data_IF_439835326150
#
_entry.id   IF_439835326150
#
_cell.length_a   1.000
_cell.length_b   1.000
_cell.length_c   1.000
_cell.angle_alpha   90.00
_cell.angle_beta   90.00
_cell.angle_gamma   90.00
#
_symmetry.space_group_name_H-M   'P 1'
#
loop_
_entity.id
_entity.type
_entity.pdbx_description
1 polymer ?
#
# COMPACT_ATOMS: atom_id res chain seq x y z
N UNK A 1 -30.92 32.46 2.09
CA UNK A 1 -30.19 31.54 0.93
C UNK A 1 -28.69 30.73 2.02
N UNK A 2 -28.20 32.23 2.30
CA UNK A 2 -26.40 31.79 3.65
C UNK A 2 -26.89 30.92 4.60
N UNK A 3 -27.85 30.54 5.18
CA UNK A 3 -28.02 29.63 6.33
C UNK A 3 -28.34 28.16 5.68
N UNK A 4 -29.25 27.96 4.53
CA UNK A 4 -29.40 26.63 4.26
C UNK A 4 -27.84 26.37 3.32
N UNK A 5 -27.05 26.81 2.58
CA UNK A 5 -26.13 26.75 2.22
C UNK A 5 -24.91 26.49 3.47
N UNK A 6 -24.68 27.06 4.65
CA UNK A 6 -24.57 26.52 5.84
C UNK A 6 -24.70 25.22 6.65
N UNK A 7 -25.99 24.95 6.42
CA UNK A 7 -26.23 23.68 7.04
C UNK A 7 -26.03 22.27 6.18
N UNK A 8 -25.54 22.69 5.12
CA UNK A 8 -25.69 21.68 3.88
C UNK A 8 -23.61 21.05 4.23
N UNK A 9 -23.21 22.24 3.84
CA UNK A 9 -21.42 22.28 4.26
C UNK A 9 -21.44 21.83 5.32
N UNK A 10 -22.07 21.56 6.54
CA UNK A 10 -21.63 20.64 7.81
C UNK A 10 -22.22 18.81 7.94
N UNK A 11 -23.26 19.14 6.85
CA UNK A 11 -23.62 17.71 6.88
C UNK A 11 -22.75 16.62 5.83
N UNK A 12 -22.06 17.57 4.71
CA UNK A 12 -20.99 17.19 3.93
C UNK A 12 -19.85 16.58 4.62
N UNK A 13 -19.48 17.29 6.04
CA UNK A 13 -17.88 17.08 6.50
C UNK A 13 -18.13 15.91 7.47
N UNK A 14 -19.32 15.50 7.61
CA UNK A 14 -19.53 14.48 8.67
C UNK A 14 -19.13 12.38 7.78
N UNK A 15 -19.02 12.83 6.68
CA UNK A 15 -19.09 11.31 5.97
C UNK A 15 -17.54 11.05 5.47
N UNK A 16 -17.06 12.36 5.20
CA UNK A 16 -15.39 11.59 5.68
C UNK A 16 -14.90 10.66 6.51
N UNK A 17 -15.36 9.80 7.35
CA UNK A 17 -14.61 9.08 8.40
C UNK A 17 -13.67 7.80 6.93
N UNK A 18 -12.09 8.28 7.05
CA UNK A 18 -11.76 7.14 6.77
C UNK A 18 -11.58 5.76 6.91
N UNK A 19 -12.80 4.90 6.53
CA UNK A 19 -12.38 3.84 7.00
C UNK A 19 -10.96 3.57 7.46
N UNK A 20 -10.86 3.06 8.78
CA UNK A 20 -9.35 2.83 8.92
C UNK A 20 -9.63 1.31 8.66
N UNK A 21 -8.48 0.89 7.97
CA UNK A 21 -8.28 0.02 7.29
C UNK A 21 -8.52 -1.48 8.70
N UNK A 22 -8.93 -2.56 8.57
CA UNK A 22 -9.06 -2.99 9.83
C UNK A 22 -7.70 -4.21 9.31
N UNK A 23 -6.46 -4.71 9.75
CA UNK A 23 -5.21 -5.27 10.06
C UNK A 23 -6.32 -6.34 9.03
N UNK A 24 -5.50 -7.13 8.09
CA UNK A 24 -5.66 -8.49 7.72
C UNK A 24 -4.98 -9.46 8.32
N UNK A 25 -3.71 -8.94 9.09
CA UNK A 25 -2.67 -9.79 9.82
C UNK A 25 -3.33 -11.09 10.54
N UNK A 26 -4.42 -10.75 11.37
CA UNK A 26 -4.77 -11.97 12.55
C UNK A 26 -5.04 -13.19 11.47
N UNK A 27 -5.83 -12.82 10.63
CA UNK A 27 -6.46 -13.85 9.51
C UNK A 27 -5.52 -14.57 8.79
N UNK A 28 -3.87 -13.56 8.80
CA UNK A 28 -2.93 -14.09 7.76
C UNK A 28 -1.88 -15.17 8.68
N UNK A 29 -1.89 -15.10 9.77
CA UNK A 29 -1.20 -15.68 10.95
C UNK A 29 -1.88 -17.11 11.40
N UNK A 30 -3.33 -17.50 11.33
CA UNK A 30 -3.98 -18.05 11.52
C UNK A 30 -3.63 -19.64 10.33
N UNK A 31 -2.98 -20.22 11.12
CA UNK A 31 -2.38 -21.39 9.50
C UNK A 31 -4.05 -22.23 9.60
N UNK A 32 -4.85 -22.14 10.04
CA UNK A 32 -6.47 -22.71 9.95
C UNK A 32 -6.32 -21.93 8.16
N UNK A 33 -6.44 -21.01 8.26
CA UNK A 33 -6.81 -19.97 7.27
C UNK A 33 -5.88 -19.93 5.90
N UNK A 34 -4.42 -20.85 6.28
CA UNK A 34 -3.69 -20.81 4.85
C UNK A 34 -4.43 -21.44 3.83
N UNK A 35 -5.18 -22.41 3.67
CA UNK A 35 -5.54 -22.85 2.59
C UNK A 35 -7.05 -21.50 2.01
N UNK A 36 -7.20 -20.99 2.86
CA UNK A 36 -8.11 -20.18 2.10
C UNK A 36 -8.02 -19.03 1.09
N UNK A 37 -8.21 -19.45 -0.21
CA UNK A 37 -8.45 -18.31 -1.27
C UNK A 37 -8.92 -16.95 -0.84
N UNK A 38 -8.54 -16.21 -1.01
CA UNK A 38 -8.51 -14.59 -0.87
C UNK A 38 -8.88 -13.72 -2.42
N UNK A 39 -9.57 -13.23 -2.62
CA UNK A 39 -9.61 -11.96 -3.77
C UNK A 39 -8.62 -10.78 -3.54
N UNK A 40 -7.64 -11.01 -3.56
CA UNK A 40 -6.83 -10.22 -3.34
C UNK A 40 -5.26 -9.98 -4.51
N UNK A 41 -4.43 -9.12 -5.15
CA UNK A 41 -4.34 -8.97 -5.63
C UNK A 41 -2.51 -8.86 -5.09
N UNK A 42 -1.79 -9.88 -5.40
CA UNK A 42 -0.64 -10.07 -4.73
C UNK A 42 0.84 -9.07 -5.31
N UNK A 43 1.67 -8.27 -4.77
CA UNK A 43 2.63 -7.32 -5.38
C UNK A 43 3.77 -7.46 -4.72
N UNK A 44 4.95 -7.42 -4.98
CA UNK A 44 6.04 -7.33 -4.33
C UNK A 44 7.05 -6.42 -4.86
N UNK A 45 7.80 -5.29 -4.27
CA UNK A 45 8.88 -4.73 -4.89
C UNK A 45 10.23 -5.42 -4.46
N UNK A 46 11.38 -5.45 -5.11
CA UNK A 46 12.69 -6.13 -4.76
C UNK A 46 13.91 -5.67 -5.44
N UNK A 47 15.04 -5.42 -4.96
CA UNK A 47 16.09 -5.26 -5.52
C UNK A 47 16.40 -6.33 -6.53
N UNK A 48 16.29 -7.57 -6.49
CA UNK A 48 16.13 -9.10 -7.62
C UNK A 48 16.68 -8.36 -8.65
N UNK A 49 17.99 -8.94 -9.28
CA UNK A 49 18.50 -9.06 -10.40
C UNK A 49 17.43 -9.35 -11.26
N UNK A 50 17.62 -8.55 -12.27
CA UNK A 50 16.50 -8.20 -13.69
C UNK A 50 17.15 -9.21 -14.73
N UNK A 51 18.68 -10.05 -14.72
CA UNK A 51 19.81 -10.56 -15.57
C UNK A 51 19.38 -11.70 -14.93
N UNK A 52 18.56 -12.03 -14.64
CA UNK A 52 18.96 -14.10 -14.10
C UNK A 52 20.41 -14.38 -13.46
N UNK A 53 21.33 -13.57 -13.09
CA UNK A 53 22.66 -13.92 -12.20
C UNK A 53 21.57 -13.52 -10.45
N UNK A 54 23.09 -13.24 -9.44
CA UNK A 54 22.89 -12.90 -8.10
C UNK A 54 23.47 -11.68 -8.08
N UNK A 55 22.72 -10.34 -8.85
CA UNK A 55 23.14 -9.31 -7.96
C UNK A 55 21.49 -8.46 -7.90
N UNK A 56 20.96 -9.23 -6.59
CA UNK A 56 19.93 -8.66 -6.12
C UNK A 56 20.24 -7.16 -5.35
N UNK A 57 21.27 -6.74 -5.33
CA UNK A 57 21.23 -5.19 -4.90
C UNK A 57 22.22 -4.64 -3.67
N UNK A 58 23.19 -5.46 -3.90
CA UNK A 58 24.76 -5.36 -3.36
C UNK A 58 25.12 -4.10 -3.64
N UNK A 59 25.63 -4.17 -5.17
CA UNK A 59 25.83 -2.99 -6.32
C UNK A 59 25.15 -1.74 -6.08
N UNK A 60 23.80 -1.67 -5.68
CA UNK A 60 23.23 -0.74 -5.92
C UNK A 60 22.17 -0.27 -7.10
N UNK A 61 22.45 -1.56 -7.99
CA UNK A 61 21.99 -1.39 -9.19
C UNK A 61 20.59 -1.76 -9.62
N UNK A 62 19.68 -2.17 -8.66
CA UNK A 62 18.45 -2.16 -8.71
C UNK A 62 17.83 -1.96 -7.61
N UNK A 63 18.80 -0.90 -6.63
CA UNK A 63 18.31 -0.96 -5.62
C UNK A 63 17.49 0.45 -5.17
N UNK A 64 16.41 0.69 -6.15
CA UNK A 64 15.53 1.88 -6.22
C UNK A 64 14.40 2.08 -7.51
N UNK A 65 13.65 2.43 -7.80
CA UNK A 65 12.51 3.01 -8.37
C UNK A 65 13.56 4.19 -9.32
N UNK A 66 13.47 5.13 -8.39
CA UNK A 66 13.54 6.42 -8.83
C UNK A 66 14.34 7.18 -7.73
N UNK A 67 15.18 8.85 -7.86
CA UNK A 67 15.57 9.29 -6.78
C UNK A 67 14.64 10.12 -6.60
N UNK A 68 14.35 11.22 -5.55
CA UNK A 68 14.01 12.34 -5.37
C UNK A 68 14.56 13.25 -4.58
N UNK A 69 15.53 14.21 -5.35
CA UNK A 69 15.85 14.70 -4.50
C UNK A 69 17.49 13.50 -3.91
N UNK A 70 17.51 14.09 -2.57
CA UNK A 70 19.00 13.24 -2.12
C UNK A 70 18.42 11.38 -1.58
N UNK A 71 17.21 11.72 -1.95
CA UNK A 71 16.27 10.07 -1.71
C UNK A 71 15.85 9.55 -2.18
N UNK A 72 15.45 8.26 -1.80
CA UNK A 72 15.52 7.04 -3.15
C UNK A 72 13.95 6.53 -2.98
N UNK A 73 13.18 6.14 -3.92
CA UNK A 73 12.02 5.69 -4.35
C UNK A 73 11.94 3.65 -3.90
N UNK A 74 12.04 3.51 -2.92
CA UNK A 74 12.62 1.59 -3.51
C UNK A 74 10.84 0.75 -3.15
N UNK A 75 9.82 1.31 -3.27
CA UNK A 75 8.56 0.90 -3.53
C UNK A 75 8.06 2.11 -3.80
N UNK A 76 6.42 1.45 -4.82
CA UNK A 76 5.53 2.59 -4.86
C UNK A 76 4.38 1.54 -5.33
N UNK A 77 2.78 1.75 -4.27
CA UNK A 77 2.19 1.04 -4.58
C UNK A 77 0.62 2.03 -4.86
N UNK A 78 -0.18 1.58 -5.67
CA UNK A 78 -1.17 2.54 -5.62
C UNK A 78 -2.68 1.93 -5.19
N UNK A 79 -3.49 2.59 -4.54
CA UNK A 79 -5.00 1.92 -3.93
C UNK A 79 -4.74 1.31 -2.48
N UNK A 80 -6.01 0.74 -2.03
CA UNK A 80 -5.97 0.04 -0.81
C UNK A 80 -5.14 -0.98 -0.81
N UNK A 81 -4.36 -1.32 0.13
CA UNK A 81 -3.67 -2.60 0.62
C UNK A 81 -3.22 -2.35 1.99
N UNK A 82 -2.37 -3.68 2.54
CA UNK A 82 -1.46 -3.73 3.34
C UNK A 82 0.02 -4.50 2.93
N UNK A 83 1.15 -3.90 3.62
CA UNK A 83 2.02 -4.49 3.60
C UNK A 83 2.55 -5.26 5.04
N UNK A 84 3.05 -6.47 4.48
CA UNK A 84 3.19 -7.63 5.84
C UNK A 84 4.04 -8.82 5.78
#
# INVERSE_FOLDING_TARGET
MMRVLRTLCLLLLTIATPAAAQSSLPGMLDVRELARLRPVTVGMFSSYDRTGLNDDGFSGKHSFLRKEGDALVIAELKGPGAIT
#
